data_IF_948555336362
#
_entry.id   IF_948555336362
#
_cell.length_a   1.000
_cell.length_b   1.000
_cell.length_c   1.000
_cell.angle_alpha   90.00
_cell.angle_beta   90.00
_cell.angle_gamma   90.00
#
_symmetry.space_group_name_H-M   'P 1'
#
loop_
_entity.id
_entity.type
_entity.pdbx_description
1 polymer ?
#
# COMPACT_ATOMS: atom_id res chain seq x y z
N UNK A 1 -34.60 -8.01 38.62
CA UNK A 1 -33.53 -7.72 38.98
C UNK A 1 -33.44 -9.31 38.85
N UNK A 2 -32.16 -9.59 38.46
CA UNK A 2 -31.02 -8.63 37.98
C UNK A 2 -29.34 -10.27 38.15
N UNK A 3 -29.93 -11.26 37.07
CA UNK A 3 -28.80 -12.17 37.23
C UNK A 3 -27.39 -11.31 36.28
N UNK A 4 -27.11 -10.34 37.01
CA UNK A 4 -25.58 -10.39 36.97
C UNK A 4 -24.18 -10.98 37.22
N UNK A 5 -24.08 -12.11 37.67
CA UNK A 5 -22.64 -12.56 37.38
C UNK A 5 -22.30 -12.96 36.41
N UNK A 6 -21.34 -12.39 35.34
CA UNK A 6 -20.98 -12.92 34.06
C UNK A 6 -20.05 -13.74 34.65
N UNK A 7 -20.33 -14.91 34.70
CA UNK A 7 -19.08 -15.70 34.54
C UNK A 7 -17.79 -15.56 33.80
N UNK A 8 -16.52 -15.18 34.60
CA UNK A 8 -15.29 -15.04 34.06
C UNK A 8 -15.29 -16.28 33.13
N UNK A 9 -15.21 -15.46 31.47
CA UNK A 9 -14.80 -16.52 31.01
C UNK A 9 -13.59 -17.47 30.94
N UNK A 10 -13.58 -18.71 30.82
CA UNK A 10 -12.67 -19.71 30.96
C UNK A 10 -11.42 -19.53 30.34
N UNK A 11 -10.23 -19.88 30.37
CA UNK A 11 -8.85 -19.44 29.72
C UNK A 11 -8.94 -19.79 28.42
N UNK A 12 -9.56 -21.05 27.77
CA UNK A 12 -9.59 -21.48 26.87
C UNK A 12 -10.98 -20.54 25.85
N UNK A 13 -12.26 -20.31 26.00
CA UNK A 13 -13.04 -19.33 25.80
C UNK A 13 -12.29 -17.79 25.72
N UNK A 14 -11.45 -17.19 25.98
CA UNK A 14 -10.39 -16.48 25.77
C UNK A 14 -9.72 -16.50 24.38
N UNK A 15 -8.88 -17.62 24.76
CA UNK A 15 -7.82 -17.79 23.51
C UNK A 15 -8.78 -18.32 22.33
N UNK A 16 -10.11 -18.39 22.28
CA UNK A 16 -10.80 -18.83 20.95
C UNK A 16 -11.07 -17.30 20.67
N UNK A 17 -12.20 -16.54 21.49
CA UNK A 17 -12.36 -15.32 21.25
C UNK A 17 -11.14 -14.56 20.55
N UNK A 18 -9.83 -14.22 21.28
CA UNK A 18 -8.70 -13.41 20.93
C UNK A 18 -8.45 -14.28 19.44
N UNK A 19 -8.46 -15.50 19.01
CA UNK A 19 -8.02 -15.64 17.96
C UNK A 19 -9.57 -15.43 16.90
N UNK A 20 -10.43 -15.48 16.88
CA UNK A 20 -11.33 -15.07 16.34
C UNK A 20 -11.24 -13.48 15.79
N UNK A 21 -11.06 -12.29 17.16
CA UNK A 21 -10.68 -11.39 16.55
C UNK A 21 -9.54 -10.65 15.67
N UNK A 22 -8.41 -11.38 16.11
CA UNK A 22 -7.28 -11.55 15.27
C UNK A 22 -7.50 -12.18 14.10
N UNK A 23 -8.43 -12.67 13.67
CA UNK A 23 -8.61 -13.19 12.01
C UNK A 23 -9.52 -12.16 11.51
N UNK A 24 -10.37 -11.65 12.42
CA UNK A 24 -11.32 -10.09 11.64
C UNK A 24 -10.16 -8.90 11.30
N UNK A 25 -9.17 -9.07 12.07
CA UNK A 25 -8.82 -7.76 12.21
C UNK A 25 -7.67 -8.24 10.89
N UNK A 26 -6.88 -9.12 10.79
CA UNK A 26 -5.89 -9.54 9.82
C UNK A 26 -7.07 -9.35 8.51
N UNK A 27 -8.16 -9.51 8.69
CA UNK A 27 -8.96 -9.40 7.06
C UNK A 27 -9.24 -7.98 6.73
N UNK A 28 -9.81 -7.43 8.33
CA UNK A 28 -9.29 -5.81 7.98
C UNK A 28 -8.39 -5.25 7.48
N UNK A 29 -7.25 -5.69 7.67
CA UNK A 29 -5.84 -5.04 7.38
C UNK A 29 -5.66 -5.39 5.77
N UNK A 30 -6.16 -6.40 5.57
CA UNK A 30 -5.97 -7.25 3.92
C UNK A 30 -7.03 -5.84 3.10
N UNK A 31 -8.07 -5.93 3.51
CA UNK A 31 -8.87 -5.02 2.85
C UNK A 31 -8.42 -3.58 2.75
N UNK A 32 -8.00 -3.36 3.78
CA UNK A 32 -7.60 -1.39 3.83
C UNK A 32 -5.97 -1.69 2.88
N UNK A 33 -5.32 -2.26 3.04
CA UNK A 33 -4.47 -2.87 1.82
C UNK A 33 -4.68 -3.06 0.72
N UNK A 34 -5.99 -3.37 0.10
CA UNK A 34 -6.05 -3.73 -1.42
C UNK A 34 -6.79 -2.52 -1.46
N UNK A 35 -7.52 -1.65 -0.62
CA UNK A 35 -7.41 -0.32 -1.14
C UNK A 35 -6.84 0.67 -0.91
N UNK A 36 -5.88 0.97 -0.75
CA UNK A 36 -4.50 1.46 -0.54
C UNK A 36 -3.68 1.35 -1.70
N UNK A 37 -3.65 -0.13 -2.49
CA UNK A 37 -3.39 -0.05 -3.51
C UNK A 37 -4.00 -0.33 -4.73
N UNK A 38 -5.09 -0.03 -4.53
CA UNK A 38 -5.88 0.62 -5.82
C UNK A 38 -5.75 2.44 -5.66
N UNK A 39 -5.98 2.89 -4.37
CA UNK A 39 -5.44 4.22 -4.38
C UNK A 39 -3.84 4.94 -4.82
N UNK A 40 -2.66 4.08 -4.46
CA UNK A 40 -1.43 3.77 -5.59
C UNK A 40 -2.05 3.86 -6.87
N UNK A 41 -2.35 3.25 -7.37
CA UNK A 41 -2.50 3.26 -9.00
C UNK A 41 -3.29 4.01 -9.37
N UNK A 42 -4.42 4.78 -8.93
CA UNK A 42 -5.04 5.87 -9.11
C UNK A 42 -4.29 7.23 -9.39
N UNK A 43 -3.10 7.33 -7.47
CA UNK A 43 -2.59 8.64 -8.18
C UNK A 43 -1.15 8.09 -9.01
N UNK A 44 -0.65 6.83 -9.28
CA UNK A 44 0.11 7.02 -10.27
C UNK A 44 -0.55 7.16 -12.00
N UNK A 45 -1.54 7.41 -12.21
CA UNK A 45 -2.00 7.77 -13.61
C UNK A 45 -2.41 9.15 -13.00
N UNK A 46 -2.67 9.45 -12.27
CA UNK A 46 -2.98 11.31 -12.09
C UNK A 46 -1.22 12.09 -12.07
N UNK A 47 -0.75 11.16 -11.48
CA UNK A 47 0.67 12.02 -10.90
C UNK A 47 1.12 12.05 -12.97
N UNK A 48 0.91 10.90 -13.73
CA UNK A 48 1.70 11.00 -15.13
C UNK A 48 0.55 11.65 -16.06
N UNK A 49 -0.89 12.19 -15.93
CA UNK A 49 -1.39 13.22 -16.26
C UNK A 49 -0.75 14.62 -15.90
N UNK A 50 -0.51 14.45 -14.82
CA UNK A 50 -0.18 16.06 -13.97
C UNK A 50 1.04 16.64 -14.76
N UNK A 51 1.57 15.37 -14.64
CA UNK A 51 3.51 15.35 -16.02
C UNK A 51 3.07 15.98 -16.95
N UNK A 52 2.02 15.50 -17.73
CA UNK A 52 2.28 15.57 -19.07
C UNK A 52 1.61 16.92 -19.18
N UNK A 53 0.79 17.92 -18.48
CA UNK A 53 0.21 18.98 -18.07
C UNK A 53 1.31 19.95 -17.76
N UNK A 54 2.61 19.35 -17.46
CA UNK A 54 3.95 20.23 -16.60
C UNK A 54 3.42 21.20 -15.39
N UNK A 55 3.01 20.56 -14.71
CA UNK A 55 2.18 21.27 -13.52
C UNK A 55 3.21 20.03 -12.41
N UNK A 56 4.46 20.73 -12.21
CA UNK A 56 5.61 19.88 -11.69
C UNK A 56 5.28 20.24 -10.25
N UNK A 57 4.65 21.62 -9.69
CA UNK A 57 4.51 21.58 -8.30
C UNK A 57 3.24 20.78 -7.94
N UNK A 58 2.37 20.06 -8.49
CA UNK A 58 1.24 19.66 -8.45
C UNK A 58 1.87 18.01 -8.27
N UNK A 59 2.83 17.69 -9.23
CA UNK A 59 3.31 16.56 -9.30
C UNK A 59 4.36 16.08 -8.38
N UNK A 60 5.36 17.43 -7.39
CA UNK A 60 6.35 16.87 -6.38
C UNK A 60 5.11 16.75 -5.17
N UNK A 61 3.63 17.32 -4.94
CA UNK A 61 3.07 16.98 -4.01
C UNK A 61 2.42 15.66 -4.16
N UNK A 62 1.34 15.33 -5.44
CA UNK A 62 0.98 14.04 -5.25
C UNK A 62 2.11 12.57 -5.66
N UNK A 63 3.46 13.10 -5.90
CA UNK A 63 4.46 12.00 -5.65
C UNK A 63 5.01 11.88 -3.98
N UNK A 64 5.11 12.82 -3.08
CA UNK A 64 4.86 13.05 -1.55
C UNK A 64 3.96 12.12 -1.20
N UNK A 65 2.57 12.22 -1.73
CA UNK A 65 1.22 11.01 -1.08
C UNK A 65 1.52 9.70 -1.88
N UNK A 66 2.35 9.90 -2.56
CA UNK A 66 2.20 8.32 -3.15
C UNK A 66 3.38 7.43 -2.29
N UNK A 67 4.73 8.06 -2.16
CA UNK A 67 5.76 7.58 -1.08
C UNK A 67 5.18 7.34 0.26
N UNK A 68 3.90 8.00 0.45
CA UNK A 68 3.36 7.95 1.97
C UNK A 68 2.12 6.54 1.72
N UNK A 69 1.85 6.64 0.55
CA UNK A 69 0.79 5.83 0.35
C UNK A 69 1.74 4.01 0.48
N UNK A 70 2.85 4.13 -0.39
CA UNK A 70 3.55 2.87 -0.32
C UNK A 70 4.27 2.47 1.15
N UNK A 71 4.49 3.16 1.75
CA UNK A 71 5.01 3.29 2.89
C UNK A 71 3.63 2.27 3.93
N UNK A 72 2.57 2.98 3.78
CA UNK A 72 1.58 2.76 4.26
C UNK A 72 0.97 0.62 3.94
N UNK A 73 0.97 0.86 2.96
CA UNK A 73 1.23 -0.52 2.50
C UNK A 73 1.96 -1.43 3.01
N UNK A 74 3.11 -1.58 2.44
CA UNK A 74 4.37 -1.91 3.37
C UNK A 74 3.92 -1.93 5.08
N UNK A 75 3.49 -0.79 5.80
CA UNK A 75 3.24 -1.14 7.50
C UNK A 75 2.28 -1.90 7.78
N UNK A 76 1.06 -1.92 6.50
CA UNK A 76 0.37 -3.10 6.63
C UNK A 76 0.46 -4.34 6.25
N UNK A 77 1.60 -4.71 5.60
CA UNK A 77 2.37 -6.08 5.40
C UNK A 77 2.98 -6.78 6.76
N UNK A 78 3.64 -5.88 7.62
CA UNK A 78 4.36 -5.82 9.01
C UNK A 78 3.01 -6.07 9.75
N UNK A 79 2.69 -5.43 9.92
CA UNK A 79 1.30 -5.19 10.94
C UNK A 79 -0.01 -6.59 10.67
N UNK A 80 0.06 -7.14 9.63
CA UNK A 80 -0.57 -8.42 9.26
C UNK A 80 0.36 -9.46 9.34
N UNK A 81 1.63 -9.87 9.74
CA UNK A 81 2.58 -10.66 9.79
C UNK A 81 2.69 -10.52 11.36
N UNK A 82 2.71 -9.65 12.27
CA UNK A 82 2.95 -9.70 13.41
C UNK A 82 1.14 -9.87 14.08
N UNK A 83 0.32 -10.00 13.14
CA UNK A 83 -1.55 -10.85 13.68
C UNK A 83 -0.51 -11.98 13.27
N UNK A 84 -0.36 -12.73 12.55
CA UNK A 84 0.05 -13.85 12.48
C UNK A 84 0.83 -14.54 13.19
N UNK A 85 1.96 -13.92 13.55
CA UNK A 85 2.94 -14.45 14.81
C UNK A 85 2.40 -14.35 15.75
N UNK A 86 1.05 -13.23 16.90
CA UNK A 86 0.83 -13.38 17.82
C UNK A 86 -0.87 -14.30 17.80
N UNK A 87 -1.54 -14.96 16.21
CA UNK A 87 -2.06 -16.35 16.24
C UNK A 87 -1.01 -17.29 16.11
N UNK A 88 -0.21 -17.28 16.14
CA UNK A 88 0.88 -18.75 16.27
C UNK A 88 1.26 -18.79 17.86
N UNK A 89 1.85 -17.66 18.53
CA UNK A 89 1.52 -17.82 20.03
C UNK A 89 0.19 -18.22 20.88
N UNK A 90 -0.68 -17.62 20.09
CA UNK A 90 -2.03 -18.14 21.04
C UNK A 90 -2.79 -19.31 20.76
N UNK A 91 -1.60 -19.96 19.50
CA UNK A 91 -2.31 -21.90 18.91
C UNK A 91 -1.57 -22.01 19.75
N UNK A 92 -0.47 -22.03 20.44
CA UNK A 92 0.88 -22.50 21.34
C UNK A 92 0.52 -22.28 22.74
N UNK A 93 -0.25 -21.51 23.38
CA UNK A 93 -0.81 -21.45 24.58
C UNK A 93 -1.67 -22.34 24.50
N UNK A 94 -2.39 -22.24 23.66
CA UNK A 94 -4.15 -23.20 23.76
C UNK A 94 -3.07 -24.83 24.13
N UNK A 95 -2.46 -24.93 23.25
CA UNK A 95 -1.33 -26.16 23.23
C UNK A 95 -1.04 -26.53 24.82
N UNK A 96 -0.51 -25.65 24.99
CA UNK A 96 0.54 -25.53 26.40
C UNK A 96 -1.14 -25.28 27.59
N UNK A 97 -2.00 -25.03 27.55
CA UNK A 97 -3.16 -25.01 28.47
C UNK A 97 -3.65 -26.59 28.15
N UNK A 98 -3.76 -27.15 27.13
CA UNK A 98 -4.40 -28.60 26.83
C UNK A 98 -3.58 -29.49 27.94
N UNK A 99 -1.85 -29.52 27.42
CA UNK A 99 -1.15 -30.18 27.94
C UNK A 99 -1.23 -29.92 29.37
N UNK A 100 -1.42 -28.67 30.12
CA UNK A 100 -1.18 -28.80 31.53
C UNK A 100 -2.63 -28.87 32.19
N UNK A 101 -3.85 -29.06 31.65
CA UNK A 101 -4.87 -29.49 31.87
C UNK A 101 -4.96 -31.37 32.03
N UNK A 102 -4.29 -31.56 30.54
CA UNK A 102 -3.77 -33.42 31.11
C UNK A 102 -2.94 -33.58 31.72
N UNK A 103 -2.05 -32.67 32.69
CA UNK A 103 -1.13 -33.66 33.65
C UNK A 103 -1.68 -33.03 34.83
N UNK A 104 -2.91 -31.94 34.80
CA UNK A 104 -3.41 -31.80 36.28
C UNK A 104 -4.21 -33.15 36.37
N UNK A 105 -4.97 -34.04 35.86
CA UNK A 105 -5.39 -35.01 35.26
C UNK A 105 -5.08 -36.11 35.63
N UNK A 106 -3.57 -36.69 35.41
CA UNK A 106 -2.65 -37.12 35.44
C UNK A 106 -1.51 -37.29 37.36
N UNK A 107 -1.63 -35.69 37.36
CA UNK A 107 -0.79 -35.53 38.63
C UNK A 107 -1.86 -35.72 39.49
N UNK A 108 -3.28 -35.76 39.19
CA UNK A 108 -4.29 -35.86 40.42
C UNK A 108 -4.32 -37.49 40.64
N UNK A 109 -4.45 -38.30 39.20
CA UNK A 109 -4.24 -39.70 39.80
C UNK A 109 -3.27 -40.25 40.47
N UNK A 110 -1.70 -39.23 39.77
CA UNK A 110 -0.70 -39.73 40.81
C UNK A 110 -0.34 -39.39 41.94
N UNK A 111 -1.66 -38.49 42.71
CA UNK A 111 -1.36 -37.86 43.89
C UNK A 111 -2.15 -38.81 44.56
N UNK A 112 -3.39 -39.56 44.19
CA UNK A 112 -3.91 -40.70 44.59
C UNK A 112 -3.21 -41.84 44.43
N UNK A 113 -2.69 -41.85 44.00
CA UNK A 113 -1.38 -43.35 43.87
C UNK A 113 0.05 -43.23 44.26
N UNK A 114 0.13 -41.47 44.96
CA UNK A 114 1.23 -41.41 46.18
C UNK A 114 0.65 -40.96 46.91
N UNK A 115 -0.19 -41.02 47.36
CA UNK A 115 -0.86 -41.08 48.80
C UNK A 115 -0.71 -42.47 49.04
N UNK A 116 -0.90 -43.63 48.14
CA UNK A 116 -0.13 -45.53 48.34
C UNK A 116 1.04 -44.95 48.02
N UNK A 117 2.00 -44.66 47.53
CA UNK A 117 3.25 -44.52 47.35
C UNK A 117 4.80 -43.33 47.06
N UNK A 118 5.04 -43.44 48.48
CA UNK A 118 6.51 -42.65 48.59
C UNK A 118 6.48 -40.53 48.10
N UNK A 119 6.05 -39.80 48.93
CA UNK A 119 6.07 -38.73 49.21
C UNK A 119 7.06 -37.88 48.33
N UNK A 120 8.47 -38.25 48.45
CA UNK A 120 9.95 -37.52 47.98
C UNK A 120 10.10 -36.76 46.82
N UNK A 121 9.13 -37.74 46.07
CA UNK A 121 9.40 -37.24 44.29
C UNK A 121 8.69 -36.09 43.81
N UNK A 122 7.65 -36.47 44.72
CA UNK A 122 6.69 -35.01 44.42
C UNK A 122 7.16 -33.87 44.40
N UNK A 123 7.52 -33.24 45.97
CA UNK A 123 8.61 -32.53 45.95
C UNK A 123 9.39 -31.81 44.76
N UNK A 124 9.91 -33.00 44.37
CA UNK A 124 11.18 -32.94 43.66
C UNK A 124 10.30 -32.09 42.02
N UNK A 125 9.07 -32.90 41.49
CA UNK A 125 8.78 -32.34 40.37
C UNK A 125 8.22 -30.68 40.24
N UNK A 126 7.81 -30.37 41.77
CA UNK A 126 7.04 -29.16 42.17
C UNK A 126 8.76 -28.16 41.85
N UNK A 127 9.78 -28.62 42.37
CA UNK A 127 10.85 -27.50 42.40
C UNK A 127 11.48 -27.66 40.34
N UNK A 128 11.12 -28.41 39.99
CA UNK A 128 11.66 -28.41 38.38
C UNK A 128 10.82 -27.86 37.88
N UNK A 129 8.96 -27.47 38.13
CA UNK A 129 8.27 -26.72 37.56
C UNK A 129 8.53 -25.38 37.50
N UNK A 130 9.05 -25.11 38.98
CA UNK A 130 9.46 -23.50 39.21
C UNK A 130 10.18 -22.90 38.70
N UNK A 131 10.96 -23.59 38.29
CA UNK A 131 12.50 -23.14 37.72
C UNK A 131 12.38 -23.21 36.47
N UNK A 132 11.90 -23.97 35.29
CA UNK A 132 11.15 -24.07 33.81
C UNK A 132 10.59 -22.93 34.06
N UNK A 133 9.33 -22.69 34.41
CA UNK A 133 8.34 -21.46 34.37
C UNK A 133 9.41 -19.62 34.83
N UNK A 134 10.31 -20.22 35.25
CA UNK A 134 11.32 -18.61 35.78
C UNK A 134 11.68 -18.34 34.55
N UNK A 135 12.55 -19.54 33.81
CA UNK A 135 13.19 -19.55 32.40
C UNK A 135 12.42 -18.94 31.85
N UNK A 136 11.15 -19.52 31.34
CA UNK A 136 9.98 -18.98 30.39
C UNK A 136 9.90 -17.54 30.79
N UNK A 137 9.75 -16.90 31.72
CA UNK A 137 9.48 -15.63 31.66
C UNK A 137 10.60 -14.70 31.87
N UNK A 138 11.93 -15.02 31.69
CA UNK A 138 12.79 -13.94 31.85
C UNK A 138 13.25 -14.22 29.89
N UNK A 139 12.61 -15.16 28.88
CA UNK A 139 12.98 -15.55 27.33
C UNK A 139 11.95 -14.37 26.97
N UNK A 140 10.44 -14.16 27.40
CA UNK A 140 9.53 -13.32 27.23
C UNK A 140 10.05 -12.06 27.06
N UNK A 141 10.83 -11.09 28.84
CA UNK A 141 11.25 -9.82 28.49
C UNK A 141 12.00 -9.80 27.47
N UNK A 142 13.61 -10.81 27.16
CA UNK A 142 14.56 -10.10 26.39
C UNK A 142 14.00 -10.36 24.96
N UNK A 143 12.63 -10.83 24.67
CA UNK A 143 11.91 -10.75 23.04
C UNK A 143 11.42 -9.46 23.00
N UNK A 144 10.58 -8.89 23.59
CA UNK A 144 10.43 -7.58 24.16
C UNK A 144 11.19 -6.76 23.39
N UNK A 145 12.25 -6.32 24.35
CA UNK A 145 13.30 -4.89 23.87
C UNK A 145 14.02 -5.27 22.69
N UNK A 146 14.29 -6.48 22.22
CA UNK A 146 14.43 -6.48 20.93
C UNK A 146 13.95 -5.74 19.53
N UNK A 147 12.61 -5.67 20.11
CA UNK A 147 11.85 -4.99 18.81
C UNK A 147 11.46 -3.86 18.97
N UNK A 148 11.66 -3.36 20.05
CA UNK A 148 11.66 -2.08 20.51
C UNK A 148 12.46 -1.48 19.64
N UNK A 149 13.95 -1.36 19.49
CA UNK A 149 15.18 -1.24 19.48
C UNK A 149 15.23 -0.60 17.92
N UNK A 150 14.26 -1.71 17.08
CA UNK A 150 14.70 -1.59 15.30
C UNK A 150 13.49 -0.43 14.80
N UNK A 151 12.39 -0.10 15.91
CA UNK A 151 11.80 1.06 15.47
C UNK A 151 12.08 2.32 15.20
N UNK A 152 13.10 2.66 15.93
CA UNK A 152 12.91 4.25 16.12
C UNK A 152 14.03 5.20 14.89
N UNK A 153 14.35 4.39 14.26
CA UNK A 153 15.29 5.23 13.00
C UNK A 153 14.35 5.57 11.98
N UNK A 154 14.75 6.67 11.90
CA UNK A 154 14.24 7.29 10.12
C UNK A 154 13.14 8.49 9.92
N UNK A 155 13.10 9.62 9.88
CA UNK A 155 12.23 10.62 9.66
C UNK A 155 13.64 11.68 9.63
N UNK A 156 14.56 11.91 8.61
CA UNK A 156 15.26 12.81 8.11
C UNK A 156 14.20 13.14 6.51
N UNK A 157 14.24 14.72 6.84
CA UNK A 157 13.18 15.11 5.63
C UNK A 157 14.04 15.30 4.50
N UNK A 158 15.64 15.81 3.87
CA UNK A 158 16.48 15.61 3.23
C UNK A 158 16.43 13.89 2.19
N UNK A 159 15.78 13.14 2.63
CA UNK A 159 16.09 11.36 2.44
C UNK A 159 14.74 11.38 1.47
N UNK A 160 13.52 12.05 1.99
CA UNK A 160 12.20 11.97 1.53
C UNK A 160 12.54 12.65 0.02
N UNK A 161 12.72 14.18 -0.07
CA UNK A 161 12.90 14.67 -1.37
C UNK A 161 13.74 13.79 -2.43
N UNK A 162 14.78 13.11 -2.07
CA UNK A 162 15.45 11.88 -2.99
C UNK A 162 14.48 10.75 -3.25
N UNK A 163 13.52 10.39 -2.32
CA UNK A 163 12.94 9.02 -2.42
C UNK A 163 12.05 9.63 -3.15
N UNK A 164 11.37 10.75 -3.42
CA UNK A 164 10.21 11.00 -4.39
C UNK A 164 10.89 11.51 -5.71
N UNK A 165 12.28 11.94 -6.00
CA UNK A 165 12.66 12.07 -6.95
C UNK A 165 12.91 10.93 -7.78
N UNK A 166 13.49 9.43 -7.50
CA UNK A 166 13.47 7.89 -7.14
C UNK A 166 12.34 7.42 -7.57
N UNK A 167 11.46 7.64 -7.03
CA UNK A 167 9.38 7.04 -6.92
C UNK A 167 8.97 7.85 -9.10
N UNK A 168 8.96 8.95 -9.12
CA UNK A 168 9.10 9.94 -10.12
C UNK A 168 9.89 8.82 -11.30
N UNK A 169 10.87 8.60 -11.36
CA UNK A 169 12.03 7.65 -12.06
C UNK A 169 11.00 6.74 -12.46
N UNK A 170 11.06 6.13 -11.30
CA UNK A 170 10.24 4.68 -11.62
C UNK A 170 8.95 4.69 -12.47
N UNK A 171 8.74 5.43 -12.48
CA UNK A 171 6.87 5.93 -13.39
C UNK A 171 7.59 6.26 -14.41
N UNK A 172 8.62 6.90 -14.54
CA UNK A 172 9.17 7.08 -16.22
C UNK A 172 8.67 8.81 -16.31
N UNK A 173 8.58 9.38 -15.06
CA UNK A 173 8.11 11.08 -15.52
C UNK A 173 9.69 11.65 -14.89
N UNK A 174 10.43 11.90 -15.87
CA UNK A 174 11.80 12.55 -15.71
C UNK A 174 11.40 14.43 -15.42
N UNK A 175 11.50 14.82 -14.44
CA UNK A 175 11.06 16.46 -14.01
C UNK A 175 12.24 17.15 -14.85
N UNK A 176 13.28 16.62 -15.47
CA UNK A 176 14.47 17.58 -16.18
C UNK A 176 14.06 17.74 -17.85
N UNK A 177 13.29 17.98 -17.71
CA UNK A 177 12.15 19.30 -18.81
C UNK A 177 13.12 18.68 -20.50
N UNK A 178 12.87 17.31 -20.72
CA UNK A 178 12.62 17.37 -22.49
C UNK A 178 11.46 17.56 -23.47
N UNK A 179 11.87 19.19 -23.37
CA UNK A 179 10.95 19.81 -24.14
C UNK A 179 11.18 19.25 -25.22
N UNK A 180 9.90 18.98 -26.10
CA UNK A 180 10.48 18.40 -27.60
C UNK A 180 10.25 19.96 -28.20
N UNK A 181 11.69 20.08 -29.22
CA UNK A 181 12.32 21.53 -29.78
C UNK A 181 11.10 21.37 -30.89
N UNK A 182 9.61 22.16 -30.85
CA UNK A 182 8.73 22.49 -31.51
C UNK A 182 9.94 22.47 -32.91
N UNK A 183 9.60 22.47 -33.88
CA UNK A 183 10.57 22.60 -34.95
C UNK A 183 10.65 24.05 -35.60
N UNK A 184 11.62 24.85 -35.11
CA UNK A 184 11.90 25.85 -35.08
C UNK A 184 11.58 26.25 -37.21
N UNK A 185 10.40 27.16 -37.73
CA UNK A 185 9.86 27.28 -38.12
C UNK A 185 10.95 28.20 -39.15
N UNK A 186 11.50 28.17 -40.16
CA UNK A 186 12.77 28.79 -40.31
C UNK A 186 12.44 29.94 -41.03
N UNK A 187 12.57 30.97 -40.08
CA UNK A 187 11.62 32.46 -40.53
C UNK A 187 13.09 32.59 -41.45
N UNK A 188 12.77 32.86 -42.84
CA UNK A 188 13.72 33.77 -43.83
C UNK A 188 13.84 35.29 -43.58
N UNK A 189 15.04 35.83 -43.96
CA UNK A 189 14.93 37.45 -43.54
C UNK A 189 14.48 38.26 -44.40
N UNK A 190 13.46 39.38 -44.05
CA UNK A 190 13.10 40.05 -45.25
C UNK A 190 14.13 41.25 -45.50
N UNK A 191 14.14 41.35 -46.68
CA UNK A 191 14.85 41.79 -47.56
C UNK A 191 14.02 43.20 -48.30
N UNK A 192 14.61 44.32 -48.14
CA UNK A 192 13.86 45.89 -48.70
C UNK A 192 14.31 46.20 -50.20
N UNK A 193 13.66 46.44 -50.66
CA UNK A 193 13.99 47.31 -51.88
C UNK A 193 12.46 47.93 -52.77
N UNK A 194 12.52 49.46 -52.50
CA UNK A 194 11.76 50.10 -53.32
C UNK A 194 11.08 49.85 -54.45
N UNK A 195 9.70 50.75 -54.44
CA UNK A 195 8.97 51.07 -55.36
C UNK A 195 9.14 52.21 -56.12
N UNK A 196 8.54 51.97 -57.66
CA UNK A 196 7.40 53.10 -57.53
C UNK A 196 6.32 52.61 -58.70
N UNK A 197 5.25 52.91 -58.06
CA UNK A 197 3.76 53.67 -58.90
C UNK A 197 3.05 52.77 -60.02
N UNK A 198 2.00 52.73 -59.86
CA UNK A 198 1.09 52.99 -61.00
C UNK A 198 -0.49 52.72 -61.01
N UNK A 199 -1.26 53.26 -60.35
CA UNK A 199 -3.44 53.67 -60.91
C UNK A 199 -4.41 52.65 -60.40
N UNK A 200 -5.03 53.14 -59.91
CA UNK A 200 -6.37 53.21 -59.14
C UNK A 200 -7.56 52.85 -60.34
N UNK A 201 -8.84 52.53 -59.47
CA UNK A 201 -9.77 51.02 -59.24
C UNK A 201 -10.72 50.70 -60.33
N UNK A 202 -12.42 50.84 -60.01
CA UNK A 202 -12.93 50.16 -58.93
C UNK A 202 -13.60 49.03 -59.19
N UNK A 203 -14.26 47.75 -58.03
CA UNK A 203 -15.85 47.40 -57.71
C UNK A 203 -15.75 46.40 -57.21
N UNK A 204 -16.48 46.88 -56.00
CA UNK A 204 -17.25 45.33 -55.23
C UNK A 204 -18.82 45.53 -55.79
N UNK A 205 -20.15 44.95 -55.63
CA UNK A 205 -20.07 43.83 -54.41
C UNK A 205 -20.79 42.37 -54.75
N UNK A 206 -20.89 41.70 -53.50
CA UNK A 206 -22.22 40.70 -53.38
C UNK A 206 -21.78 39.03 -53.84
N UNK A 207 -21.95 38.24 -52.84
CA UNK A 207 -22.57 37.82 -51.66
C UNK A 207 -22.56 36.91 -50.77
N UNK A 208 -22.31 36.25 -49.43
CA UNK A 208 -23.25 35.79 -48.71
C UNK A 208 -22.63 34.64 -48.88
N UNK A 209 -22.73 33.54 -47.36
CA UNK A 209 -22.61 32.27 -47.23
C UNK A 209 -21.36 31.65 -47.01
N UNK A 210 -20.46 30.97 -46.25
CA UNK A 210 -21.12 30.35 -44.77
C UNK A 210 -20.95 29.28 -44.87
N UNK A 211 -20.24 28.76 -44.00
CA UNK A 211 -20.46 27.06 -44.06
C UNK A 211 -19.15 26.24 -44.52
N UNK A 212 -18.46 25.24 -43.53
CA UNK A 212 -18.24 24.18 -43.83
C UNK A 212 -16.51 23.80 -44.85
N UNK A 213 -16.15 23.97 -43.97
CA UNK A 213 -14.08 22.85 -45.23
C UNK A 213 -14.00 22.01 -44.53
N UNK A 214 -14.90 20.81 -43.71
CA UNK A 214 -14.37 19.69 -42.92
C UNK A 214 -15.01 18.68 -44.12
N UNK A 215 -15.78 18.94 -45.18
CA UNK A 215 -16.68 17.54 -45.98
C UNK A 215 -15.57 17.05 -46.75
N UNK A 216 -15.08 17.90 -47.51
CA UNK A 216 -14.16 17.67 -48.51
C UNK A 216 -13.13 16.58 -48.57
N UNK A 217 -12.06 16.27 -47.29
CA UNK A 217 -11.25 15.49 -46.98
C UNK A 217 -11.90 14.09 -46.39
N UNK A 218 -13.24 14.16 -46.08
CA UNK A 218 -13.68 12.53 -45.60
C UNK A 218 -14.31 11.69 -46.93
N UNK A 219 -15.00 12.77 -47.95
CA UNK A 219 -15.73 11.88 -49.43
C UNK A 219 -14.28 12.01 -50.03
N UNK A 220 -13.12 12.49 -50.00
CA UNK A 220 -11.74 12.27 -50.65
C UNK A 220 -11.22 10.35 -49.85
N UNK A 221 -11.39 10.52 -48.71
CA UNK A 221 -11.19 9.12 -47.85
C UNK A 221 -12.27 7.76 -48.01
N UNK A 222 -13.37 8.27 -48.49
CA UNK A 222 -14.22 7.13 -48.77
C UNK A 222 -13.89 6.68 -50.36
N UNK A 223 -13.82 7.94 -50.97
CA UNK A 223 -13.63 7.20 -52.50
C UNK A 223 -12.39 6.16 -52.60
N UNK A 224 -11.52 6.08 -51.67
CA UNK A 224 -9.94 5.80 -51.52
C UNK A 224 -10.47 4.16 -51.06
N UNK A 225 -11.22 4.29 -49.85
CA UNK A 225 -11.50 2.83 -49.25
C UNK A 225 -12.58 2.18 -50.08
N UNK A 226 -13.38 2.76 -50.92
CA UNK A 226 -14.04 1.39 -51.82
C UNK A 226 -13.33 1.31 -53.03
N UNK A 227 -12.08 2.13 -53.70
CA UNK A 227 -11.41 1.43 -54.52
C UNK A 227 -10.39 0.32 -53.61
N UNK A 228 -10.23 0.17 -52.52
CA UNK A 228 -9.15 -0.92 -51.76
C UNK A 228 -10.28 -1.96 -51.44
N UNK A 229 -11.88 -1.71 -51.65
CA UNK A 229 -12.61 -3.34 -51.08
C UNK A 229 -12.70 -4.05 -52.77
N UNK A 230 -12.24 -3.23 -53.91
CA UNK A 230 -12.34 -3.95 -54.80
C UNK A 230 -11.24 -4.63 -56.09
N UNK A 231 -10.52 -4.71 -55.32
CA UNK A 231 -9.09 -5.44 -55.76
C UNK A 231 -9.16 -6.65 -54.50
#
# INVERSE_FOLDING_TARGET
MGNALGTKKTLKEQLRENKREINRAVRQLDRERTNLQMQEKKLIIEIKKMAKQGQIASVKIMAKDLVRTRQHITKFYTMRSQLQAVSLRLETAKSAEAMTSALQGTTTAMKAMASTMNLPRLNQIMMEYTKESEKMEMTQEMLGDTIDDVMDADQDEEEEDKIVGQVLDEIGIDMTGAVPEAPTAQAAPVAARAAPAAVVPPAAPVAAGGGDSTDSAISDLEARLNNLRRS
#
